data_IF_048291695760
#
_entry.id   IF_048291695760
#
_cell.length_a   1.000
_cell.length_b   1.000
_cell.length_c   1.000
_cell.angle_alpha   90.00
_cell.angle_beta   90.00
_cell.angle_gamma   90.00
#
_symmetry.space_group_name_H-M   'P 1'
#
loop_
_entity.id
_entity.type
_entity.pdbx_description
1 polymer ?
#
# COMPACT_ATOMS: atom_id res chain seq x y z
N UNK A 1 -0.44 4.18 6.31
CA UNK A 1 -1.56 3.65 6.49
C UNK A 1 -0.90 4.09 8.58
N UNK A 2 -2.13 4.11 9.31
CA UNK A 2 -1.76 4.35 10.64
C UNK A 2 -1.85 2.95 11.75
N UNK A 3 -1.32 2.99 13.12
CA UNK A 3 -1.13 1.96 13.86
C UNK A 3 -2.66 1.64 14.44
N UNK A 4 -2.72 0.51 14.19
CA UNK A 4 -4.22 -0.32 15.16
C UNK A 4 -3.99 0.15 16.67
N UNK A 5 -4.94 0.28 17.16
CA UNK A 5 -4.73 0.67 18.84
C UNK A 5 -4.71 -1.11 20.02
N UNK A 6 -4.46 -1.00 20.69
CA UNK A 6 -4.54 -2.58 21.87
C UNK A 6 -5.84 -2.48 22.46
N UNK A 7 -6.33 -4.10 22.14
CA UNK A 7 -7.15 -4.63 23.37
C UNK A 7 -7.45 -4.16 24.49
N UNK A 8 -8.49 -3.85 24.93
CA UNK A 8 -9.13 -3.26 27.05
C UNK A 8 -9.52 -4.16 27.32
N UNK A 9 -9.44 -4.37 28.60
CA UNK A 9 -10.29 -5.52 29.59
C UNK A 9 -11.43 -5.48 29.54
N UNK A 10 -12.40 -6.32 29.51
CA UNK A 10 -13.73 -6.50 29.37
C UNK A 10 -14.19 -7.25 27.83
N UNK A 11 -12.98 -8.10 27.71
CA UNK A 11 -13.38 -8.70 26.46
C UNK A 11 -13.71 -7.69 24.98
N UNK A 12 -12.68 -6.75 24.46
CA UNK A 12 -13.04 -5.69 23.91
C UNK A 12 -11.68 -5.72 22.99
N UNK A 13 -11.90 -5.66 21.54
CA UNK A 13 -11.35 -5.31 20.64
C UNK A 13 -10.70 -3.95 20.32
N UNK A 14 -9.50 -3.74 19.97
CA UNK A 14 -8.77 -2.63 19.62
C UNK A 14 -8.89 -2.18 17.97
N UNK A 15 -8.95 -1.06 17.87
CA UNK A 15 -9.63 -0.61 17.02
C UNK A 15 -8.80 -1.15 15.66
N UNK A 16 -9.09 -1.56 14.37
CA UNK A 16 -8.16 -0.92 13.41
C UNK A 16 -7.67 -0.09 12.94
N UNK A 17 -6.09 0.16 12.70
CA UNK A 17 -5.58 1.21 11.74
C UNK A 17 -6.69 1.66 10.57
N UNK A 18 -5.97 3.01 10.10
CA UNK A 18 -6.89 3.58 8.99
C UNK A 18 -6.00 3.17 7.69
N UNK A 19 -6.34 3.35 6.53
CA UNK A 19 -5.29 2.78 5.45
C UNK A 19 -5.26 4.22 5.14
N UNK A 20 -4.20 4.13 4.45
CA UNK A 20 -3.33 5.28 3.48
C UNK A 20 -3.42 5.04 2.26
N UNK A 21 -4.26 6.22 0.96
CA UNK A 21 -4.40 6.13 -0.39
C UNK A 21 -3.37 7.28 -0.76
N UNK A 22 -2.74 7.01 -1.91
CA UNK A 22 -1.71 7.47 -2.64
C UNK A 22 -2.65 7.54 -3.88
N UNK A 23 -2.96 8.89 -4.35
CA UNK A 23 -3.59 9.13 -5.98
C UNK A 23 -1.95 9.06 -7.03
N UNK A 24 -2.30 8.30 -7.81
CA UNK A 24 -1.30 8.56 -8.96
C UNK A 24 -2.49 8.77 -10.07
N UNK A 25 -1.45 8.91 -11.26
CA UNK A 25 -2.25 9.01 -12.72
C UNK A 25 -2.80 7.78 -13.28
N UNK A 26 -3.79 7.75 -14.15
CA UNK A 26 -4.01 6.37 -14.70
C UNK A 26 -2.53 6.18 -15.93
N UNK A 27 -2.42 4.73 -15.96
CA UNK A 27 -1.18 4.30 -16.71
C UNK A 27 0.09 4.13 -15.98
N UNK A 28 -0.36 4.29 -14.07
CA UNK A 28 1.01 4.12 -13.58
C UNK A 28 1.51 2.23 -13.28
N UNK A 29 2.71 2.18 -13.77
CA UNK A 29 3.65 1.15 -13.07
C UNK A 29 4.20 1.08 -11.68
N UNK A 30 3.97 0.12 -10.59
CA UNK A 30 4.39 -0.24 -9.59
C UNK A 30 5.15 -0.99 -9.19
N UNK A 31 6.59 -0.79 -9.10
CA UNK A 31 7.50 -2.20 -9.07
C UNK A 31 8.22 -2.07 -7.80
N UNK A 32 8.87 -3.16 -7.02
CA UNK A 32 9.76 -3.01 -6.21
C UNK A 32 10.78 -2.36 -6.01
N UNK A 33 11.47 -1.20 -5.52
CA UNK A 33 12.47 -0.65 -5.82
C UNK A 33 14.06 -1.25 -6.16
N UNK A 34 14.03 -2.46 -5.14
CA UNK A 34 15.71 -3.11 -5.09
C UNK A 34 15.63 -4.78 -5.77
N UNK A 35 14.22 -5.22 -6.28
CA UNK A 35 14.21 -6.41 -6.67
C UNK A 35 13.78 -6.16 -8.41
N UNK A 36 12.78 -5.37 -8.82
CA UNK A 36 12.64 -4.85 -9.70
C UNK A 36 11.10 -4.94 -10.05
N UNK A 37 10.81 -5.65 -9.08
CA UNK A 37 9.74 -6.77 -9.64
C UNK A 37 8.46 -6.15 -9.51
N UNK A 38 7.38 -6.36 -10.65
CA UNK A 38 6.37 -5.37 -11.16
C UNK A 38 5.18 -5.69 -9.81
N UNK A 39 4.94 -4.97 -9.20
CA UNK A 39 3.73 -5.12 -8.17
C UNK A 39 2.23 -5.29 -8.74
N UNK A 40 1.81 -4.40 -9.90
CA UNK A 40 1.02 -4.25 -10.22
C UNK A 40 1.24 -2.74 -11.35
N UNK A 41 -0.15 -2.69 -12.12
CA UNK A 41 -0.11 -1.63 -12.97
C UNK A 41 -1.71 -0.60 -12.95
N UNK A 42 -1.41 0.34 -12.96
CA UNK A 42 -3.05 1.23 -11.85
C UNK A 42 -3.40 2.01 -13.82
N UNK A 43 -4.46 1.04 -14.37
CA UNK A 43 -4.96 1.54 -16.25
C UNK A 43 -5.86 2.91 -16.50
N UNK A 44 -6.80 2.43 -15.40
CA UNK A 44 -7.92 3.27 -15.40
C UNK A 44 -8.55 3.86 -14.12
N UNK A 45 -8.50 5.18 -14.49
CA UNK A 45 -9.50 5.69 -13.38
C UNK A 45 -10.05 4.97 -12.26
N UNK A 46 -9.53 5.26 -10.93
CA UNK A 46 -10.46 3.97 -9.83
C UNK A 46 -9.83 2.74 -9.61
N UNK A 47 -8.80 2.74 -10.54
CA UNK A 47 -7.99 1.15 -10.09
C UNK A 47 -7.46 1.66 -8.84
N UNK A 48 -7.34 0.72 -8.24
CA UNK A 48 -6.49 0.25 -6.73
C UNK A 48 -5.60 -1.13 -6.51
N UNK A 49 -4.54 -0.41 -6.11
CA UNK A 49 -3.66 -1.61 -5.99
C UNK A 49 -3.07 -1.61 -4.18
N UNK A 50 -3.68 -2.55 -3.70
CA UNK A 50 -2.63 -2.69 -2.46
C UNK A 50 -1.29 -2.96 -2.53
N UNK A 51 -0.23 -2.16 -2.00
CA UNK A 51 1.03 -2.59 -1.94
C UNK A 51 1.64 -2.75 -1.05
N UNK A 52 1.16 -2.25 0.18
CA UNK A 52 1.24 -2.75 2.09
C UNK A 52 0.23 -2.88 2.48
N UNK A 53 0.27 -4.07 3.19
CA UNK A 53 -0.90 -4.80 3.88
C UNK A 53 -0.45 -4.39 5.44
N UNK A 54 -1.53 -3.62 6.15
CA UNK A 54 -1.33 -3.45 7.53
C UNK A 54 -1.10 -4.74 8.47
N UNK A 55 -0.34 -5.01 9.16
CA UNK A 55 -0.26 -6.10 10.30
C UNK A 55 -1.48 -6.41 10.91
N UNK A 56 -1.32 -7.52 11.69
CA UNK A 56 -2.97 -8.44 12.05
C UNK A 56 -2.72 -7.98 13.40
N UNK A 57 -4.05 -7.58 13.99
CA UNK A 57 -4.13 -7.06 15.69
C UNK A 57 -3.88 -8.68 16.35
N UNK A 58 -3.01 -7.86 17.31
CA UNK A 58 -2.66 -8.98 18.41
C UNK A 58 -3.77 -10.01 19.23
N UNK A 59 -3.81 -11.07 19.89
CA UNK A 59 -5.09 -11.73 20.91
C UNK A 59 -4.43 -11.67 21.77
N UNK A 60 -5.71 -11.24 22.51
CA UNK A 60 -5.98 -10.83 23.86
C UNK A 60 -5.81 -12.73 24.50
N UNK A 61 -5.76 -12.18 26.23
CA UNK A 61 -5.72 -13.62 26.83
C UNK A 61 -7.01 -14.57 26.76
N UNK A 62 -7.75 -14.09 26.20
CA UNK A 62 -9.38 -14.78 26.13
C UNK A 62 -9.50 -15.56 24.82
N UNK A 63 -8.58 -15.29 23.83
CA UNK A 63 -8.01 -16.37 22.73
C UNK A 63 -7.76 -17.37 23.03
N UNK A 64 -6.77 -17.61 24.59
CA UNK A 64 -6.02 -18.38 24.77
C UNK A 64 -6.82 -19.59 26.16
N UNK A 65 -7.87 -19.45 26.43
CA UNK A 65 -8.74 -20.06 27.67
C UNK A 65 -8.53 -21.37 26.54
N UNK A 66 -8.50 -22.40 27.60
CA UNK A 66 -8.88 -23.82 27.38
C UNK A 66 -9.60 -24.29 28.89
N UNK A 67 -10.52 -25.40 28.42
CA UNK A 67 -10.92 -25.74 30.05
C UNK A 67 -9.69 -26.36 31.03
N UNK A 68 -8.91 -26.28 30.68
CA UNK A 68 -7.87 -26.90 31.81
C UNK A 68 -7.03 -25.08 32.36
N UNK A 69 -7.44 -24.38 31.30
CA UNK A 69 -7.02 -23.32 31.58
C UNK A 69 -7.43 -21.55 31.55
N UNK A 70 -8.65 -21.41 32.65
CA UNK A 70 -9.67 -20.55 32.05
C UNK A 70 -8.77 -19.03 32.83
N UNK A 71 -8.12 -18.61 32.84
CA UNK A 71 -7.26 -17.85 33.15
C UNK A 71 -5.97 -17.50 32.72
N UNK A 72 -5.38 -17.65 31.41
CA UNK A 72 -4.33 -17.32 31.16
C UNK A 72 -3.50 -15.49 31.59
N UNK A 73 -2.60 -15.59 31.17
CA UNK A 73 -1.84 -14.62 31.68
C UNK A 73 -0.70 -14.30 30.22
N UNK A 74 -1.43 -15.39 29.38
CA UNK A 74 -0.64 -14.99 27.85
C UNK A 74 -1.34 -14.15 26.54
N UNK A 75 -0.80 -12.84 26.32
CA UNK A 75 -1.06 -12.05 25.11
C UNK A 75 -0.06 -12.37 23.91
N UNK A 76 -0.55 -11.89 22.47
CA UNK A 76 -0.01 -12.09 21.62
C UNK A 76 0.38 -10.78 20.85
N UNK A 77 1.05 -10.06 21.18
CA UNK A 77 1.47 -8.54 19.85
C UNK A 77 0.85 -9.00 18.86
N UNK A 78 0.40 -7.61 18.59
CA UNK A 78 0.20 -7.47 16.67
C UNK A 78 1.39 -7.55 16.08
N UNK A 79 1.30 -7.84 14.72
CA UNK A 79 2.09 -7.76 13.95
C UNK A 79 2.31 -6.74 12.87
N UNK A 80 3.62 -6.76 12.34
CA UNK A 80 4.19 -5.08 12.12
C UNK A 80 3.71 -5.22 10.62
N UNK A 81 2.88 -4.69 10.40
CA UNK A 81 2.52 -4.17 8.43
C UNK A 81 3.65 -4.20 7.99
N UNK A 82 3.36 -4.60 6.58
CA UNK A 82 4.36 -4.79 5.37
C UNK A 82 4.81 -2.95 5.09
N UNK A 83 6.34 -3.56 5.18
CA UNK A 83 7.15 -2.05 4.45
C UNK A 83 8.19 -2.43 3.35
N UNK A 84 7.50 -1.61 2.46
CA UNK A 84 8.29 -1.47 0.99
C UNK A 84 8.66 -0.58 0.25
N UNK A 85 9.58 -0.47 -0.20
CA UNK A 85 10.12 0.65 -1.45
C UNK A 85 9.36 0.89 -2.71
N UNK A 86 8.78 1.84 -3.32
CA UNK A 86 8.59 1.24 -4.24
C UNK A 86 8.71 1.91 -5.33
N UNK A 87 8.82 1.82 -6.38
CA UNK A 87 9.23 2.98 -8.13
C UNK A 87 7.72 2.98 -8.23
N UNK A 88 7.70 4.26 -8.96
CA UNK A 88 6.63 4.70 -9.31
C UNK A 88 6.72 5.04 -10.94
N UNK A 89 6.55 4.64 -11.85
CA UNK A 89 6.64 4.95 -13.53
C UNK A 89 5.28 5.12 -14.35
N UNK A 90 5.18 6.33 -14.59
CA UNK A 90 4.13 6.75 -15.94
C UNK A 90 4.75 5.85 -17.08
N UNK A 91 3.71 5.44 -17.66
CA UNK A 91 3.66 5.15 -19.06
C UNK A 91 3.30 6.26 -19.87
N UNK A 92 4.03 7.02 -20.22
CA UNK A 92 3.23 8.37 -21.40
C UNK A 92 3.53 7.25 -22.30
N UNK A 93 1.99 6.76 -23.15
CA UNK A 93 1.89 6.84 -24.33
C UNK A 93 1.48 8.16 -24.67
N UNK A 94 2.40 8.87 -25.62
CA UNK A 94 2.03 10.25 -25.99
C UNK A 94 0.59 10.87 -26.49
N UNK A 95 -0.44 10.92 -25.34
CA UNK A 95 -1.55 11.63 -25.81
C UNK A 95 -1.31 12.64 -26.80
N UNK A 96 -0.19 13.54 -26.88
CA UNK A 96 -0.17 14.48 -27.60
C UNK A 96 1.06 14.22 -28.28
N UNK A 97 0.50 13.93 -29.92
CA UNK A 97 1.68 13.71 -31.51
C UNK A 97 2.16 15.71 -31.32
N UNK A 98 3.16 15.94 -31.40
CA UNK A 98 3.20 17.30 -31.67
C UNK A 98 2.87 16.83 -33.62
N UNK A 99 2.08 17.61 -34.27
CA UNK A 99 1.78 17.65 -35.91
C UNK A 99 2.26 18.79 -35.71
N UNK A 100 3.60 18.83 -37.03
CA UNK A 100 4.44 19.93 -37.34
C UNK A 100 5.13 19.37 -38.39
N UNK A 101 5.69 20.44 -39.43
CA UNK A 101 6.70 19.94 -40.34
C UNK A 101 7.97 19.81 -40.04
N UNK A 102 8.69 18.68 -40.75
CA UNK A 102 9.89 18.79 -40.60
C UNK A 102 10.58 19.32 -40.25
N UNK A 103 11.42 20.04 -38.82
CA UNK A 103 12.43 20.49 -38.54
C UNK A 103 11.55 21.79 -37.94
N UNK A 104 10.64 21.58 -37.07
CA UNK A 104 9.66 22.75 -36.50
C UNK A 104 10.37 23.05 -35.27
N UNK A 105 11.35 22.87 -34.65
CA UNK A 105 11.90 22.91 -33.11
C UNK A 105 11.72 22.19 -32.41
N UNK A 106 10.53 20.90 -32.64
CA UNK A 106 9.98 20.36 -31.92
C UNK A 106 10.85 19.86 -30.51
N UNK A 107 12.02 19.23 -30.79
CA UNK A 107 12.97 18.52 -30.14
C UNK A 107 13.38 19.86 -29.19
N UNK A 108 13.82 21.03 -29.25
CA UNK A 108 14.55 22.12 -28.55
C UNK A 108 13.20 22.26 -27.55
N UNK A 109 11.92 22.63 -27.81
CA UNK A 109 11.22 22.49 -26.84
C UNK A 109 10.34 21.35 -26.00
N UNK A 110 11.10 20.08 -26.05
CA UNK A 110 11.08 18.81 -24.87
C UNK A 110 12.07 18.98 -24.44
N UNK A 111 12.86 19.82 -24.35
CA UNK A 111 14.42 20.00 -23.54
C UNK A 111 14.40 20.87 -22.62
N UNK A 112 13.73 21.50 -22.14
CA UNK A 112 13.69 22.88 -21.33
C UNK A 112 12.44 22.14 -19.92
#
# INVERSE_FOLDING_TARGET
GTGGRNGIGKNKDGKGGRDVEVRVPPGTTVRELHTQKVAGELREDGDRLLVARGGRGGRGNAAFMTNKRTAPRLAERGEPGAKRWLGLELRLVADVGFLGKPNAGKSTLLAS
#
